data_IF_837105657278
#
_entry.id   IF_837105657278
#
_cell.length_a   1.000
_cell.length_b   1.000
_cell.length_c   1.000
_cell.angle_alpha   90.00
_cell.angle_beta   90.00
_cell.angle_gamma   90.00
#
_symmetry.space_group_name_H-M   'P 1'
#
loop_
_entity.id
_entity.type
_entity.pdbx_description
1 polymer ?
#
# COMPACT_ATOMS: atom_id res chain seq x y z
N UNK A 1 -9.26 -21.87 19.75
CA UNK A 1 -8.99 -21.17 18.62
C UNK A 1 -8.48 -19.74 18.98
N UNK A 2 -7.31 -19.38 18.17
CA UNK A 2 -6.51 -18.09 18.38
C UNK A 2 -7.25 -16.76 19.00
N UNK A 3 -6.80 -16.22 19.79
CA UNK A 3 -7.42 -14.68 20.12
C UNK A 3 -8.03 -13.96 19.13
N UNK A 4 -8.92 -13.44 19.03
CA UNK A 4 -8.87 -12.16 17.90
C UNK A 4 -8.28 -11.06 17.87
N UNK A 5 -7.87 -10.65 16.58
CA UNK A 5 -7.44 -9.30 16.61
C UNK A 5 -7.74 -8.18 15.98
N UNK A 6 -7.31 -7.25 16.37
CA UNK A 6 -7.92 -5.66 16.20
C UNK A 6 -6.89 -5.59 14.87
N UNK A 7 -8.36 -5.23 14.14
CA UNK A 7 -7.78 -4.17 12.93
C UNK A 7 -8.58 -3.01 12.52
N UNK A 8 -7.95 -2.09 12.69
CA UNK A 8 -8.72 -1.15 11.69
C UNK A 8 -8.62 -0.68 10.24
N UNK A 9 -9.65 -0.03 10.24
CA UNK A 9 -10.16 0.13 8.40
C UNK A 9 -10.33 1.97 8.89
N UNK A 10 -9.47 2.52 8.15
CA UNK A 10 -10.21 4.04 8.02
C UNK A 10 -10.50 4.49 6.42
N UNK A 11 -11.74 5.35 6.78
CA UNK A 11 -12.24 5.85 5.69
C UNK A 11 -13.25 4.89 5.00
N UNK A 12 -13.68 3.95 5.88
CA UNK A 12 -14.39 2.79 6.23
C UNK A 12 -15.54 2.56 5.43
N UNK A 13 -16.03 3.85 5.12
CA UNK A 13 -17.40 3.69 4.48
C UNK A 13 -17.22 4.27 2.41
N UNK A 14 -15.88 4.52 2.22
CA UNK A 14 -15.72 4.57 1.05
C UNK A 14 -15.76 3.19 0.62
N UNK A 15 -15.20 3.49 -0.77
CA UNK A 15 -15.53 2.05 -2.25
C UNK A 15 -13.79 0.81 -1.95
N UNK A 16 -12.70 1.57 -1.69
CA UNK A 16 -11.80 0.59 -1.49
C UNK A 16 -12.04 0.08 -0.08
N UNK A 17 -12.23 0.66 0.90
CA UNK A 17 -12.65 -0.31 1.98
C UNK A 17 -13.66 -1.44 2.11
N UNK A 18 -14.99 -0.75 1.15
CA UNK A 18 -15.99 -1.85 1.04
C UNK A 18 -15.23 -2.64 0.61
N UNK A 19 -14.24 -2.91 -0.43
CA UNK A 19 -14.23 -4.36 -1.32
C UNK A 19 -13.11 -4.87 -0.61
N UNK A 20 -11.79 -4.03 0.41
CA UNK A 20 -11.08 -4.97 1.12
C UNK A 20 -11.74 -5.50 2.44
N UNK A 21 -12.69 -4.77 3.15
CA UNK A 21 -13.39 -5.47 4.51
C UNK A 21 -13.93 -7.18 4.04
N UNK A 22 -14.23 -6.97 3.17
CA UNK A 22 -14.87 -8.88 2.35
C UNK A 22 -13.45 -9.53 2.71
N UNK A 23 -12.31 -9.01 2.09
CA UNK A 23 -11.27 -9.97 2.20
C UNK A 23 -10.62 -10.20 3.56
N UNK A 24 -10.61 -9.08 4.24
CA UNK A 24 -10.04 -9.30 5.41
C UNK A 24 -11.30 -10.37 6.53
N UNK A 25 -12.90 -9.78 6.14
CA UNK A 25 -13.52 -10.63 6.99
C UNK A 25 -13.89 -12.42 6.52
N UNK A 26 -13.69 -12.19 5.31
CA UNK A 26 -13.05 -14.03 4.92
C UNK A 26 -11.94 -14.41 5.42
N UNK A 27 -11.03 -14.22 5.53
CA UNK A 27 -9.48 -14.55 6.24
C UNK A 27 -8.63 -14.55 4.86
N UNK A 28 -8.88 -13.80 3.69
CA UNK A 28 -8.15 -13.57 2.79
C UNK A 28 -6.16 -12.89 3.42
N UNK A 29 -6.72 -12.01 4.11
CA UNK A 29 -5.41 -11.56 5.07
C UNK A 29 -4.82 -11.99 6.19
N UNK A 30 -5.56 -12.34 7.02
CA UNK A 30 -4.75 -12.80 8.35
C UNK A 30 -4.97 -13.99 8.67
N UNK A 31 -5.52 -14.86 7.97
CA UNK A 31 -5.60 -16.22 7.86
C UNK A 31 -7.14 -17.05 7.93
N UNK A 32 -7.39 -18.00 7.31
CA UNK A 32 -8.71 -19.06 7.31
C UNK A 32 -9.20 -19.17 9.25
N UNK A 33 -8.12 -19.11 9.99
CA UNK A 33 -8.51 -19.52 11.53
C UNK A 33 -8.62 -18.60 12.20
N UNK A 34 -8.21 -17.16 11.54
CA UNK A 34 -7.78 -16.02 12.68
C UNK A 34 -9.10 -15.27 12.75
N UNK A 35 -9.92 -15.21 14.00
CA UNK A 35 -10.58 -14.62 14.75
C UNK A 35 -10.44 -13.24 14.44
N UNK A 36 -11.42 -12.18 14.33
CA UNK A 36 -11.30 -10.62 13.62
C UNK A 36 -12.49 -9.79 14.72
N UNK A 37 -11.68 -8.60 15.15
CA UNK A 37 -12.69 -7.71 15.47
C UNK A 37 -12.41 -6.39 14.30
N UNK A 38 -13.14 -6.16 14.06
CA UNK A 38 -13.06 -4.88 12.89
C UNK A 38 -13.60 -3.65 13.36
N UNK A 39 -12.62 -2.70 13.52
CA UNK A 39 -12.48 -1.27 13.97
C UNK A 39 -12.73 -0.26 12.53
N UNK A 40 -14.05 0.13 12.66
CA UNK A 40 -14.21 1.12 10.91
C UNK A 40 -14.45 2.46 11.91
N UNK A 41 -13.53 3.06 11.15
CA UNK A 41 -13.41 4.73 11.35
C UNK A 41 -13.57 5.13 9.91
N UNK A 42 -14.87 6.37 9.94
CA UNK A 42 -15.30 7.36 9.32
C UNK A 42 -15.21 9.15 9.64
N UNK A 43 -15.06 9.84 8.54
CA UNK A 43 -16.03 11.26 9.41
C UNK A 43 -17.44 10.80 10.11
N UNK A 44 -17.96 11.89 10.62
CA UNK A 44 -19.21 12.19 11.29
C UNK A 44 -20.11 12.28 10.18
N UNK A 45 -19.89 12.92 9.11
CA UNK A 45 -21.07 12.77 8.12
C UNK A 45 -21.25 11.39 7.52
N UNK A 46 -20.41 10.46 7.23
CA UNK A 46 -20.25 9.36 6.84
C UNK A 46 -20.38 8.08 7.99
N UNK A 47 -21.34 8.25 8.90
CA UNK A 47 -21.46 7.03 9.99
C UNK A 47 -23.29 6.50 9.64
N UNK A 48 -24.10 7.27 9.21
CA UNK A 48 -25.05 6.82 8.24
C UNK A 48 -24.54 5.60 7.26
N UNK A 49 -23.97 5.97 6.43
CA UNK A 49 -23.57 4.93 5.32
C UNK A 49 -22.35 3.25 5.90
N UNK A 50 -21.52 4.20 6.85
CA UNK A 50 -20.83 3.23 7.64
C UNK A 50 -21.91 2.31 8.30
N UNK A 51 -22.57 2.72 9.13
CA UNK A 51 -24.15 1.56 9.35
C UNK A 51 -24.66 0.66 8.66
N UNK A 52 -24.69 0.92 7.45
CA UNK A 52 -25.15 0.60 5.87
C UNK A 52 -23.83 -0.61 5.62
N UNK A 53 -22.65 -0.45 5.43
CA UNK A 53 -21.76 -1.04 5.28
C UNK A 53 -21.61 -2.17 6.66
N UNK A 54 -21.76 -2.02 7.87
CA UNK A 54 -21.78 -2.90 9.11
C UNK A 54 -23.23 -3.89 8.80
N UNK A 55 -24.51 -3.09 8.42
CA UNK A 55 -25.32 -4.07 8.13
C UNK A 55 -24.86 -4.97 7.10
N UNK A 56 -24.14 -4.67 6.22
CA UNK A 56 -23.95 -5.58 5.19
C UNK A 56 -22.84 -6.72 5.77
N UNK A 57 -21.38 -6.34 6.09
CA UNK A 57 -20.63 -7.33 6.91
C UNK A 57 -21.63 -8.37 7.24
N UNK A 58 -22.53 -8.04 8.31
CA UNK A 58 -23.14 -8.94 9.41
C UNK A 58 -24.04 -9.63 8.38
N UNK A 59 -24.36 -9.34 7.37
CA UNK A 59 -25.04 -10.15 6.30
C UNK A 59 -24.25 -11.29 5.66
N UNK A 60 -23.19 -10.76 5.80
CA UNK A 60 -22.06 -12.18 5.07
C UNK A 60 -21.84 -13.14 5.75
N UNK A 61 -22.50 -13.13 7.01
CA UNK A 61 -22.23 -14.53 8.69
C UNK A 61 -21.09 -14.80 8.16
N UNK A 62 -20.37 -14.20 8.31
CA UNK A 62 -19.07 -14.58 8.13
C UNK A 62 -18.38 -15.07 9.61
N UNK A 63 -17.90 -16.32 10.18
CA UNK A 63 -17.24 -16.85 11.28
C UNK A 63 -16.10 -16.64 11.92
N UNK A 64 -15.42 -15.90 10.84
CA UNK A 64 -14.40 -15.09 11.71
C UNK A 64 -14.51 -13.45 12.71
N UNK A 65 -15.56 -13.06 12.06
CA UNK A 65 -15.89 -11.57 12.11
C UNK A 65 -16.62 -11.27 13.35
N UNK A 66 -15.83 -11.74 14.83
CA UNK A 66 -16.09 -11.79 15.97
C UNK A 66 -17.16 -10.30 16.77
N UNK A 67 -16.90 -9.54 16.13
CA UNK A 67 -17.31 -7.75 16.87
C UNK A 67 -16.98 -7.01 15.71
N UNK A 68 -17.85 -5.95 15.28
CA UNK A 68 -17.42 -4.81 14.38
C UNK A 68 -17.67 -3.53 15.29
N UNK A 69 -16.79 -2.11 15.33
CA UNK A 69 -16.71 -1.32 16.32
C UNK A 69 -16.81 -0.43 15.28
N UNK A 70 -17.96 0.23 14.44
CA UNK A 70 -18.00 1.75 13.59
C UNK A 70 -18.03 3.14 14.43
N UNK A 71 -17.14 3.97 14.65
CA UNK A 71 -17.24 5.04 15.29
C UNK A 71 -16.14 5.94 14.02
N UNK A 72 -16.39 7.17 14.08
CA UNK A 72 -15.47 8.30 14.39
C UNK A 72 -14.69 9.26 15.05
N UNK A 73 -14.78 8.41 16.04
CA UNK A 73 -13.42 8.44 17.41
C UNK A 73 -12.41 7.90 16.83
N UNK A 74 -10.96 8.70 17.12
CA UNK A 74 -9.81 7.94 17.20
C UNK A 74 -9.18 7.14 17.99
N UNK A 75 -9.65 7.73 19.41
CA UNK A 75 -9.66 6.77 20.55
C UNK A 75 -10.18 5.31 20.90
N UNK A 76 -11.39 5.25 19.78
CA UNK A 76 -12.08 3.90 20.09
C UNK A 76 -11.46 2.92 18.80
N UNK A 77 -11.19 3.98 17.60
CA UNK A 77 -10.96 3.37 16.28
C UNK A 77 -9.79 2.40 16.45
N UNK A 78 -8.81 3.17 17.13
CA UNK A 78 -6.94 2.76 17.35
C UNK A 78 -6.74 2.37 18.43
N UNK A 79 -8.12 1.78 19.09
CA UNK A 79 -7.48 0.50 20.75
C UNK A 79 -7.26 -0.71 20.52
N UNK A 80 -5.95 -0.87 20.93
CA UNK A 80 -5.85 -1.90 21.11
C UNK A 80 -5.29 -2.87 19.33
N UNK A 81 -5.59 -1.68 18.53
CA UNK A 81 -5.42 -2.55 16.97
C UNK A 81 -3.85 -3.03 16.86
N UNK A 82 -3.57 -4.63 16.18
CA UNK A 82 -2.82 -4.70 15.72
C UNK A 82 -2.34 -4.61 14.23
N UNK A 83 -3.31 -4.34 13.50
CA UNK A 83 -3.05 -3.97 12.45
C UNK A 83 -3.99 -2.93 11.86
N UNK A 84 -3.25 -1.91 11.08
CA UNK A 84 -4.22 -0.55 10.22
C UNK A 84 -4.00 -0.36 8.96
N UNK A 85 -5.33 -0.15 8.29
CA UNK A 85 -5.36 0.34 7.19
C UNK A 85 -5.53 1.64 7.03
N UNK A 86 -5.00 2.63 6.69
CA UNK A 86 -5.26 4.15 6.48
C UNK A 86 -5.39 3.90 5.46
N UNK A 87 -7.04 3.71 5.00
CA UNK A 87 -7.36 4.32 3.21
C UNK A 87 -8.34 5.50 3.08
N UNK A 88 -8.43 6.04 4.26
CA UNK A 88 -9.29 7.52 4.52
C UNK A 88 -8.09 8.03 4.13
N UNK A 89 -8.68 9.30 2.82
CA UNK A 89 -7.75 10.52 2.35
C UNK A 89 -8.91 11.50 1.55
N UNK A 90 -8.22 12.77 1.59
CA UNK A 90 -9.13 13.53 1.10
C UNK A 90 -8.97 13.91 -0.05
N UNK A 91 -10.15 13.02 -1.06
CA UNK A 91 -9.55 12.99 -2.47
C UNK A 91 -9.68 14.73 -3.41
N UNK A 92 -8.59 14.34 -4.27
CA UNK A 92 -8.31 15.56 -5.34
C UNK A 92 -9.88 16.09 -5.72
N UNK A 93 -10.36 17.38 -5.28
CA UNK A 93 -11.21 18.30 -5.96
C UNK A 93 -10.92 18.82 -6.88
N UNK A 94 -11.76 18.96 -7.99
CA UNK A 94 -11.52 20.31 -9.42
C UNK A 94 -11.03 21.40 -8.85
N UNK A 95 -9.85 21.81 -9.54
CA UNK A 95 -9.35 23.15 -9.00
C UNK A 95 -8.87 23.23 -8.00
N UNK A 96 -8.27 21.99 -6.88
CA UNK A 96 -7.56 22.22 -5.79
C UNK A 96 -5.82 21.87 -6.21
N UNK A 97 -5.40 22.29 -6.33
CA UNK A 97 -3.40 22.45 -6.35
C UNK A 97 -3.05 21.42 -5.66
N UNK A 98 -1.99 20.77 -6.09
CA UNK A 98 -1.10 19.45 -5.53
C UNK A 98 -1.00 20.45 -3.94
N UNK A 99 -0.58 20.74 -3.79
CA UNK A 99 0.06 21.78 -2.29
C UNK A 99 -1.47 21.61 -1.05
N UNK A 100 -2.37 21.68 -1.95
CA UNK A 100 -3.95 21.56 -0.66
C UNK A 100 -4.06 20.65 -0.37
N UNK A 101 -3.90 19.33 -1.57
CA UNK A 101 -4.31 18.42 -1.06
C UNK A 101 -2.67 17.59 -0.33
N UNK A 102 -1.84 17.84 -0.36
CA UNK A 102 -0.73 17.50 0.53
C UNK A 102 -1.06 18.11 1.92
N UNK A 103 -1.50 19.47 2.29
CA UNK A 103 -1.69 20.15 3.47
C UNK A 103 -2.79 19.41 3.75
N UNK A 104 -3.97 19.46 3.22
CA UNK A 104 -5.40 18.58 4.19
C UNK A 104 -5.21 17.09 4.60
N UNK A 105 -4.11 16.49 3.78
CA UNK A 105 -4.01 14.85 4.16
C UNK A 105 -3.20 15.12 5.37
N UNK A 106 -1.84 15.69 5.26
CA UNK A 106 -1.06 15.23 6.09
C UNK A 106 -1.43 16.17 7.58
N UNK A 107 -2.44 16.84 7.22
CA UNK A 107 -3.04 17.01 8.97
C UNK A 107 -3.81 15.78 9.44
N UNK A 108 -4.49 14.99 8.27
CA UNK A 108 -5.80 13.78 8.65
C UNK A 108 -4.47 12.89 9.31
N UNK A 109 -2.97 12.83 8.56
CA UNK A 109 -2.11 11.60 9.13
C UNK A 109 -1.39 12.28 10.35
N UNK A 110 -1.11 13.33 10.49
CA UNK A 110 -0.59 13.42 11.78
C UNK A 110 -1.66 13.56 13.02
N UNK A 111 -2.60 13.77 13.05
CA UNK A 111 -3.94 13.19 13.63
C UNK A 111 -3.81 11.22 13.93
N UNK A 112 -4.07 11.14 13.00
CA UNK A 112 -4.22 9.43 13.17
C UNK A 112 -2.49 8.71 13.51
N UNK A 113 -1.42 9.43 13.35
CA UNK A 113 -0.31 8.62 14.03
C UNK A 113 -0.54 9.55 15.55
N UNK A 114 -0.81 10.39 15.76
CA UNK A 114 -0.87 10.42 17.39
C UNK A 114 -2.08 9.71 17.88
N UNK A 115 -2.79 9.44 17.58
CA UNK A 115 -3.75 8.53 18.01
C UNK A 115 -3.24 6.72 18.06
N UNK A 116 -2.71 6.36 16.76
CA UNK A 116 -1.80 4.92 17.24
C UNK A 116 -0.60 5.16 18.01
N UNK A 117 0.16 6.48 18.07
CA UNK A 117 0.69 6.02 19.24
C UNK A 117 0.18 6.24 20.78
N UNK A 118 -0.91 6.85 20.82
CA UNK A 118 -1.57 6.51 22.37
C UNK A 118 -2.50 5.29 21.98
N UNK A 119 -3.13 4.89 21.37
CA UNK A 119 -3.83 3.90 21.67
C UNK A 119 -3.65 2.85 20.66
N UNK A 120 -2.85 2.78 20.12
CA UNK A 120 -2.85 1.43 19.13
C UNK A 120 -1.57 0.36 19.74
N UNK A 121 -1.15 -1.31 19.83
CA UNK A 121 -0.77 -1.41 20.35
C UNK A 121 0.54 -1.42 19.80
N UNK A 122 1.87 -1.29 20.43
CA UNK A 122 3.27 -0.85 19.64
C UNK A 122 4.10 -1.74 18.59
N UNK A 123 3.15 -2.99 19.08
CA UNK A 123 3.64 -3.61 17.70
C UNK A 123 2.98 -3.83 16.12
N UNK A 124 1.56 -3.02 16.45
CA UNK A 124 0.85 -2.76 15.58
C UNK A 124 1.53 -2.28 14.07
N UNK A 125 1.20 -2.93 12.65
CA UNK A 125 1.87 -3.11 11.72
C UNK A 125 0.35 -2.11 10.65
N UNK A 126 1.28 -0.87 10.10
CA UNK A 126 0.39 -0.14 9.70
C UNK A 126 0.46 -0.15 7.76
N UNK A 127 -0.11 -0.23 7.01
CA UNK A 127 -0.45 -0.02 5.59
C UNK A 127 -1.18 1.60 5.55
N UNK A 128 -0.44 2.22 4.64
CA UNK A 128 -0.86 3.51 3.80
C UNK A 128 -1.52 3.27 2.84
N UNK A 129 -2.68 3.63 2.57
CA UNK A 129 -3.14 3.82 1.07
C UNK A 129 -3.94 5.31 0.63
N UNK A 130 -4.05 5.85 1.84
CA UNK A 130 -4.38 7.16 1.42
C UNK A 130 -3.02 8.26 1.06
N UNK A 131 -3.66 8.77 -0.27
CA UNK A 131 -2.10 9.49 -1.12
C UNK A 131 -2.47 11.33 -0.77
N UNK A 132 -1.19 11.64 -0.90
CA UNK A 132 -0.01 10.69 -1.12
C UNK A 132 0.57 9.78 -0.22
N UNK A 133 0.68 8.54 -0.86
CA UNK A 133 0.64 7.69 0.40
C UNK A 133 1.91 7.35 0.88
N UNK A 134 3.34 7.68 0.58
CA UNK A 134 4.80 7.57 1.10
C UNK A 134 4.75 8.31 1.74
N UNK A 135 4.66 10.14 1.96
CA UNK A 135 4.66 11.20 2.35
C UNK A 135 3.61 10.70 3.68
N UNK A 136 2.27 10.22 3.70
CA UNK A 136 1.54 10.39 4.67
C UNK A 136 1.99 9.26 5.58
N UNK A 137 2.47 8.27 4.87
CA UNK A 137 2.98 6.83 5.75
C UNK A 137 4.30 7.72 6.71
N UNK A 138 5.43 8.61 6.23
CA UNK A 138 5.97 9.02 6.92
C UNK A 138 5.68 10.33 7.98
N UNK A 139 4.78 10.86 7.99
CA UNK A 139 4.43 11.73 8.54
C UNK A 139 3.46 10.94 9.52
N UNK A 140 2.72 10.00 9.43
CA UNK A 140 2.00 9.25 10.40
C UNK A 140 3.03 8.53 11.20
N UNK A 141 4.32 7.75 11.46
CA UNK A 141 5.12 7.63 11.44
C UNK A 141 6.37 8.80 12.88
N UNK A 142 6.03 9.52 11.93
CA UNK A 142 6.89 11.03 12.87
C UNK A 142 6.18 11.34 13.90
N UNK A 143 4.72 10.94 13.98
CA UNK A 143 3.73 11.84 14.91
C UNK A 143 3.56 10.37 15.73
N UNK A 144 4.04 9.13 15.61
CA UNK A 144 3.79 7.47 16.54
C UNK A 144 5.37 7.21 17.17
N UNK A 145 5.65 7.78 17.85
CA UNK A 145 7.00 7.97 18.50
C UNK A 145 7.43 7.04 18.83
N UNK A 146 6.56 6.41 20.01
CA UNK A 146 6.33 4.92 20.35
C UNK A 146 6.32 3.51 19.62
N UNK A 147 5.82 3.77 18.47
CA UNK A 147 5.83 2.72 17.44
C UNK A 147 7.27 2.73 16.65
N UNK A 148 7.64 1.32 16.15
CA UNK A 148 9.13 1.52 15.41
C UNK A 148 8.51 2.10 13.86
N UNK A 149 9.33 2.77 13.71
CA UNK A 149 9.15 3.72 11.78
C UNK A 149 9.05 2.41 11.19
N UNK A 150 9.72 1.47 11.13
CA UNK A 150 9.60 0.10 10.36
C UNK A 150 7.98 -0.39 10.34
N UNK A 151 7.27 -0.61 11.08
CA UNK A 151 6.07 -0.53 11.20
C UNK A 151 4.92 0.00 10.08
N UNK A 152 5.82 1.26 9.53
CA UNK A 152 4.68 1.83 8.92
C UNK A 152 5.56 1.67 7.19
N UNK A 153 4.02 1.60 6.90
CA UNK A 153 4.23 0.80 5.44
C UNK A 153 3.21 1.96 4.03
N UNK A 154 3.92 2.06 2.98
CA UNK A 154 2.85 2.73 1.79
C UNK A 154 2.39 1.34 0.83
N UNK A 155 1.31 2.03 0.33
CA UNK A 155 1.15 0.39 -0.98
C UNK A 155 1.79 1.06 -2.28
N UNK A 156 2.39 0.16 -2.49
CA UNK A 156 2.94 0.58 -3.92
C UNK A 156 2.66 -1.29 -4.69
N UNK A 157 1.86 -2.16 -3.88
CA UNK A 157 1.22 -3.39 -4.03
C UNK A 157 0.27 -3.62 -5.88
N UNK A 158 -0.83 -2.64 -5.74
CA UNK A 158 -1.19 -2.24 -7.02
C UNK A 158 -0.21 -1.53 -8.43
N UNK A 159 0.65 -1.05 -8.38
CA UNK A 159 1.38 -0.21 -8.83
C UNK A 159 2.23 -1.85 -9.60
N UNK A 160 2.84 -2.74 -8.25
CA UNK A 160 3.43 -3.91 -8.78
C UNK A 160 2.77 -5.17 -9.73
N UNK A 161 1.46 -4.86 -8.76
CA UNK A 161 0.12 -6.15 -9.61
C UNK A 161 -0.17 -5.58 -10.87
N UNK A 162 -0.01 -4.08 -11.11
CA UNK A 162 -0.09 -3.80 -12.80
C UNK A 162 0.80 -3.89 -13.97
N UNK A 163 2.02 -4.37 -13.26
CA UNK A 163 3.73 -4.76 -14.16
C UNK A 163 3.72 -5.80 -13.95
N UNK A 164 3.16 -6.55 -13.30
CA UNK A 164 2.78 -8.26 -13.55
C UNK A 164 2.11 -8.79 -14.68
N UNK A 165 0.64 -8.22 -14.29
CA UNK A 165 -0.41 -8.27 -15.39
C UNK A 165 -0.16 -7.49 -16.88
N UNK A 166 0.79 -6.77 -17.33
CA UNK A 166 0.91 -6.48 -18.08
C UNK A 166 2.34 -7.53 -18.78
N UNK A 167 3.36 -7.69 -18.26
CA UNK A 167 3.82 -9.23 -19.05
C UNK A 167 3.21 -10.07 -19.01
N UNK A 168 2.35 -10.85 -17.88
CA UNK A 168 1.38 -11.87 -18.47
C UNK A 168 0.25 -11.72 -19.41
N UNK A 169 0.04 -11.04 -19.33
CA UNK A 169 -0.83 -10.33 -21.05
C UNK A 169 0.17 -10.97 -21.92
N UNK A 170 1.16 -9.79 -22.27
CA UNK A 170 1.92 -10.17 -23.21
C UNK A 170 2.27 -11.14 -23.56
N UNK A 171 2.99 -11.94 -22.75
CA UNK A 171 3.41 -13.33 -22.63
C UNK A 171 1.96 -14.31 -23.05
N UNK A 172 1.09 -13.81 -23.07
CA UNK A 172 -0.40 -14.76 -22.73
C UNK A 172 -0.30 -16.13 -21.87
N UNK A 173 0.57 -15.67 -20.55
CA UNK A 173 0.43 -16.34 -19.14
C UNK A 173 -0.64 -16.26 -18.22
N UNK A 174 -0.60 -16.95 -17.43
CA UNK A 174 -1.53 -16.42 -16.12
C UNK A 174 -0.59 -15.74 -15.49
N UNK A 175 -1.31 -15.06 -14.29
CA UNK A 175 -0.59 -13.76 -13.83
C UNK A 175 0.57 -14.17 -12.40
N UNK A 176 -0.30 -14.99 -12.06
CA UNK A 176 0.93 -15.69 -11.09
C UNK A 176 2.09 -17.04 -11.75
N UNK A 177 2.36 -16.50 -12.63
CA UNK A 177 3.52 -17.33 -13.39
C UNK A 177 4.56 -16.44 -13.25
N UNK A 178 4.30 -14.96 -12.98
CA UNK A 178 5.07 -13.79 -13.02
C UNK A 178 5.52 -13.35 -11.67
N UNK A 179 6.73 -13.33 -11.05
CA UNK A 179 7.61 -12.75 -10.16
C UNK A 179 8.03 -11.70 -10.08
N UNK A 180 8.53 -11.08 -9.22
CA UNK A 180 9.61 -10.11 -8.79
C UNK A 180 9.56 -9.10 -9.42
N UNK A 181 8.52 -8.59 -10.60
CA UNK A 181 8.59 -7.27 -10.53
C UNK A 181 8.41 -6.19 -9.55
N UNK A 182 9.33 -5.16 -9.55
CA UNK A 182 10.12 -3.94 -8.43
C UNK A 182 9.12 -2.92 -8.99
N UNK A 183 8.43 -2.01 -8.15
CA UNK A 183 8.26 -0.58 -8.16
C UNK A 183 9.14 -0.15 -7.12
N UNK A 184 10.17 0.97 -7.88
CA UNK A 184 10.76 1.67 -7.00
C UNK A 184 10.32 2.81 -6.73
N UNK A 185 10.52 3.94 -5.72
CA UNK A 185 10.06 5.05 -5.17
C UNK A 185 9.10 5.67 -4.53
N UNK A 186 8.67 6.99 -5.48
CA UNK A 186 7.33 7.39 -4.55
C UNK A 186 5.89 6.55 -5.19
N UNK A 187 5.05 6.47 -4.88
CA UNK A 187 3.47 6.22 -5.23
C UNK A 187 2.76 6.97 -6.07
N UNK A 188 3.48 7.56 -7.14
CA UNK A 188 3.04 8.51 -8.03
C UNK A 188 3.66 8.45 -9.52
N UNK A 189 3.27 9.94 -10.25
CA UNK A 189 3.75 9.55 -11.75
C UNK A 189 5.20 9.32 -11.52
N UNK A 190 6.03 9.30 -10.96
CA UNK A 190 7.07 9.49 -10.91
C UNK A 190 7.54 7.87 -10.35
N UNK A 191 6.91 6.76 -10.35
CA UNK A 191 7.16 5.61 -9.48
C UNK A 191 7.97 4.84 -11.05
N UNK A 192 8.99 4.04 -10.63
CA UNK A 192 10.03 3.42 -11.13
C UNK A 192 9.62 1.79 -11.92
N UNK A 193 8.75 1.51 -12.35
CA UNK A 193 8.16 -0.15 -12.79
C UNK A 193 9.74 -0.67 -13.05
N UNK A 194 10.15 -1.97 -13.13
CA UNK A 194 11.45 -2.31 -13.16
C UNK A 194 11.01 -4.05 -13.20
N UNK A 195 11.35 -4.41 -14.28
CA UNK A 195 11.11 -6.33 -14.72
C UNK A 195 12.51 -6.89 -14.72
N UNK A 196 13.23 -5.76 -14.85
CA UNK A 196 15.00 -6.67 -14.85
C UNK A 196 15.31 -7.86 -13.97
N UNK A 197 14.74 -7.43 -12.54
CA UNK A 197 14.85 -8.75 -11.40
C UNK A 197 13.31 -9.59 -11.85
N UNK A 198 12.57 -9.22 -12.74
CA UNK A 198 11.38 -10.26 -13.11
C UNK A 198 11.69 -11.58 -13.24
N UNK A 199 10.69 -12.52 -13.49
CA UNK A 199 10.83 -14.17 -13.89
C UNK A 199 9.35 -14.36 -14.32
N UNK A 200 9.28 -15.36 -15.05
CA UNK A 200 7.83 -16.02 -15.38
C UNK A 200 8.12 -17.58 -15.42
N UNK A 201 7.47 -18.40 -14.49
CA UNK A 201 7.52 -19.92 -14.97
C UNK A 201 6.58 -20.29 -16.09
N UNK A 202 7.50 -21.35 -17.07
CA UNK A 202 6.73 -21.32 -18.22
C UNK A 202 6.05 -23.16 -17.87
N UNK A 203 6.55 -23.69 -17.09
CA UNK A 203 6.72 -24.80 -16.77
C UNK A 203 7.76 -25.29 -16.47
N UNK A 204 8.92 -25.20 -16.68
CA UNK A 204 9.93 -25.45 -16.19
C UNK A 204 10.92 -25.04 -15.50
N UNK A 205 10.24 -24.06 -14.83
CA UNK A 205 10.93 -23.26 -14.06
C UNK A 205 10.90 -21.69 -14.14
N UNK A 206 11.84 -21.26 -13.27
CA UNK A 206 11.75 -19.47 -13.26
C UNK A 206 12.22 -19.19 -14.36
N UNK A 207 12.46 -18.44 -15.12
CA UNK A 207 13.25 -17.15 -16.20
C UNK A 207 12.79 -16.36 -16.47
N UNK A 208 14.29 -15.19 -16.44
CA UNK A 208 14.20 -14.08 -16.58
C UNK A 208 12.89 -13.63 -17.76
N UNK A 209 12.15 -12.40 -17.26
CA UNK A 209 11.13 -11.96 -18.35
C UNK A 209 12.22 -11.54 -19.34
N UNK A 210 12.94 -10.94 -19.20
CA UNK A 210 14.07 -10.12 -20.49
C UNK A 210 14.09 -11.45 -21.96
N UNK A 211 14.04 -12.39 -21.34
CA UNK A 211 14.59 -13.61 -21.91
C UNK A 211 13.48 -14.48 -22.33
N UNK A 212 12.16 -14.40 -22.04
CA UNK A 212 10.99 -14.69 -22.42
C UNK A 212 10.56 -13.80 -23.25
N UNK A 213 10.47 -12.49 -23.21
CA UNK A 213 10.03 -11.76 -24.01
C UNK A 213 10.26 -11.36 -25.25
N UNK A 214 11.92 -10.93 -24.85
CA UNK A 214 12.62 -10.69 -26.46
C UNK A 214 12.59 -9.18 -27.02
N UNK A 215 12.17 -8.47 -25.82
CA UNK A 215 11.42 -7.03 -26.20
C UNK A 215 12.06 -6.10 -25.28
N UNK A 216 13.55 -5.74 -25.52
CA UNK A 216 14.18 -4.99 -24.48
C UNK A 216 13.28 -3.18 -24.42
N UNK A 217 12.73 -2.80 -25.72
CA UNK A 217 12.47 -1.62 -26.22
C UNK A 217 10.88 -1.18 -25.61
N UNK A 218 10.17 -2.62 -25.27
CA UNK A 218 8.96 -2.83 -24.42
C UNK A 218 9.10 -2.55 -23.14
N UNK A 219 10.02 -3.15 -22.66
CA UNK A 219 10.85 -3.46 -21.43
C UNK A 219 11.19 -2.12 -20.52
N UNK A 220 11.99 -0.79 -21.27
CA UNK A 220 12.17 0.02 -21.12
C UNK A 220 11.49 1.16 -21.28
N UNK A 221 10.48 1.05 -21.80
CA UNK A 221 9.21 2.28 -22.32
C UNK A 221 8.43 2.16 -22.24
N UNK A 222 7.45 1.50 -23.22
CA UNK A 222 6.00 1.18 -23.21
C UNK A 222 5.80 0.32 -21.69
N UNK A 223 6.14 -0.77 -21.18
CA UNK A 223 5.92 -0.93 -19.96
C UNK A 223 5.68 0.00 -18.75
N UNK A 224 7.05 0.82 -18.80
CA UNK A 224 7.37 1.48 -17.73
C UNK A 224 5.77 2.79 -17.88
N UNK A 225 5.78 3.48 -19.03
CA UNK A 225 4.52 4.38 -19.09
C UNK A 225 3.22 3.63 -18.81
N UNK A 226 3.32 2.50 -19.38
CA UNK A 226 1.67 1.77 -19.17
C UNK A 226 1.33 1.85 -17.87
N UNK A 227 2.21 1.07 -17.04
CA UNK A 227 2.02 1.45 -15.24
C UNK A 227 2.00 2.70 -14.62
N UNK A 228 2.77 3.59 -14.94
CA UNK A 228 3.09 5.12 -14.45
C UNK A 228 1.19 5.47 -14.51
N UNK A 229 0.78 5.17 -15.60
CA UNK A 229 -0.47 5.80 -16.17
C UNK A 229 -1.49 5.49 -15.85
N UNK A 230 -1.42 3.80 -15.73
CA UNK A 230 -2.56 3.03 -15.51
C UNK A 230 -4.07 3.71 -14.59
N UNK A 231 -3.67 4.58 -13.29
CA UNK A 231 -4.74 4.86 -12.90
C UNK A 231 -5.53 6.05 -13.52
N UNK A 232 -4.87 6.75 -14.35
CA UNK A 232 -4.95 7.90 -14.42
C UNK A 232 -6.39 6.87 -16.01
N UNK A 233 -5.79 5.84 -16.55
CA UNK A 233 -6.51 5.36 -17.15
C UNK A 233 -7.51 4.70 -17.11
N UNK A 234 -7.86 3.93 -15.83
CA UNK A 234 -9.03 3.81 -15.08
C UNK A 234 -9.92 4.43 -14.98
N UNK A 235 -9.22 5.82 -14.16
CA UNK A 235 -10.44 7.12 -14.32
C UNK A 235 -10.76 7.85 -15.31
N UNK A 236 -9.70 8.14 -16.30
CA UNK A 236 -10.45 8.05 -17.69
C UNK A 236 -11.81 7.56 -18.11
N UNK A 237 -11.68 6.19 -18.11
CA UNK A 237 -12.71 5.34 -18.63
C UNK A 237 -13.96 4.97 -17.70
N UNK A 238 -13.49 4.71 -15.98
CA UNK A 238 -14.43 4.50 -15.07
C UNK A 238 -15.57 5.89 -14.67
N UNK A 239 -14.73 6.76 -14.60
CA UNK A 239 -14.56 8.44 -13.98
C UNK A 239 -14.87 7.71 -12.52
N UNK A 240 -14.15 6.89 -12.28
CA UNK A 240 -13.89 6.40 -10.71
C UNK A 240 -12.52 5.91 -10.50
N UNK A 241 -11.88 6.23 -9.15
CA UNK A 241 -10.32 5.63 -8.92
C UNK A 241 -10.94 4.59 -9.25
N UNK A 242 -9.46 3.53 -8.67
CA UNK A 242 -9.45 2.29 -9.08
C UNK A 242 -9.70 1.82 -7.55
N UNK A 243 -10.81 0.64 -6.91
CA UNK A 243 -11.10 0.22 -5.91
C UNK A 243 -11.02 -1.15 -5.75
N UNK A 244 -11.17 -1.44 -5.98
CA UNK A 244 -11.26 -3.27 -6.38
C UNK A 244 -9.74 -3.91 -6.29
N UNK A 245 -9.09 -3.17 -7.46
CA UNK A 245 -7.88 -3.86 -7.24
C UNK A 245 -7.14 -2.96 -6.23
N UNK A 246 -7.60 -1.92 -5.63
CA UNK A 246 -6.48 -1.08 -4.87
C UNK A 246 -6.82 -1.88 -3.63
N UNK A 247 -8.10 -2.67 -3.43
CA UNK A 247 -8.66 -3.49 -2.36
C UNK A 247 -7.54 -4.64 -1.82
N UNK A 248 -7.60 -5.34 -3.18
CA UNK A 248 -6.72 -6.58 -3.31
C UNK A 248 -5.44 -6.50 -3.21
N UNK A 249 -4.71 -5.25 -3.53
CA UNK A 249 -3.39 -4.72 -3.30
C UNK A 249 -3.33 -4.81 -1.78
N UNK A 250 -3.98 -3.76 -0.85
CA UNK A 250 -4.25 -3.40 0.45
C UNK A 250 -3.82 -5.39 1.11
N UNK A 251 -5.15 -5.52 0.99
CA UNK A 251 -5.05 -7.20 1.48
C UNK A 251 -3.86 -7.81 1.33
N UNK A 252 -3.53 -8.40 -0.14
CA UNK A 252 -2.09 -9.06 0.04
C UNK A 252 -0.70 -8.15 0.30
N UNK A 253 -0.75 -7.10 0.19
CA UNK A 253 0.63 -6.37 1.16
C UNK A 253 0.66 -6.78 2.82
N UNK A 254 -0.83 -6.63 3.26
CA UNK A 254 -0.71 -6.99 5.18
C UNK A 254 -0.86 -8.20 5.25
N UNK A 255 -1.67 -9.69 3.74
CA UNK A 255 -1.07 -10.99 3.98
C UNK A 255 0.26 -11.37 3.80
N UNK A 256 1.15 -10.47 3.05
CA UNK A 256 2.82 -10.88 3.48
C UNK A 256 3.34 -10.25 4.54
N UNK A 257 3.34 -9.34 4.81
CA UNK A 257 3.31 -8.46 6.53
C UNK A 257 3.18 -9.62 7.10
N UNK A 258 2.19 -10.31 7.11
CA UNK A 258 1.40 -11.32 8.54
C UNK A 258 2.10 -12.52 8.29
N UNK A 259 2.03 -13.52 6.40
CA UNK A 259 2.70 -14.35 6.79
C UNK A 259 3.83 -14.61 5.80
N UNK A 260 4.47 -13.53 5.77
CA UNK A 260 5.87 -13.69 5.01
C UNK A 260 5.56 -13.49 3.36
N UNK A 261 6.75 -13.95 2.52
CA UNK A 261 6.91 -14.17 1.31
C UNK A 261 7.57 -14.87 1.14
N UNK A 262 7.37 -15.41 0.11
CA UNK A 262 7.48 -16.87 -1.08
C UNK A 262 8.96 -17.29 -0.95
N UNK A 263 9.43 -18.24 -0.54
CA UNK A 263 11.20 -18.09 -0.85
C UNK A 263 11.37 -17.66 -2.15
N UNK A 264 12.47 -16.91 -2.53
CA UNK A 264 12.81 -16.91 -3.99
C UNK A 264 11.98 -15.14 -4.49
N UNK A 265 10.96 -15.39 -3.96
CA UNK A 265 10.19 -13.78 -4.41
C UNK A 265 10.21 -12.53 -3.22
N UNK A 266 9.93 -11.60 -3.79
CA UNK A 266 10.26 -10.46 -3.11
C UNK A 266 8.85 -9.67 -3.55
N UNK A 267 8.46 -8.77 -2.44
CA UNK A 267 7.33 -7.66 -3.06
C UNK A 267 7.79 -6.64 -2.90
N UNK A 268 7.30 -5.41 -3.48
CA UNK A 268 7.49 -3.94 -3.39
C UNK A 268 6.51 -3.39 -2.59
N UNK A 269 7.08 -2.45 -1.29
CA UNK A 269 7.08 -1.74 -0.43
C UNK A 269 7.18 -0.64 -0.02
N UNK A 270 6.56 0.52 -0.28
CA UNK A 270 6.93 1.60 0.89
C UNK A 270 7.36 1.45 1.99
N UNK A 271 9.10 1.62 2.20
CA UNK A 271 9.33 1.95 3.86
C UNK A 271 9.79 2.92 4.14
N UNK A 272 10.88 2.72 5.31
CA UNK A 272 11.63 4.08 5.66
C UNK A 272 12.81 3.27 4.81
N UNK A 273 13.48 4.59 4.41
CA UNK A 273 14.92 4.55 3.83
C UNK A 273 15.79 4.35 4.24
N UNK A 274 16.89 3.35 3.95
CA UNK A 274 18.10 3.29 4.91
C UNK A 274 19.20 3.97 3.80
N UNK A 275 19.05 4.15 2.51
CA UNK A 275 19.49 4.98 1.57
C UNK A 275 20.24 3.85 0.73
N UNK A 276 19.98 2.36 1.18
CA UNK A 276 19.82 1.86 0.19
C UNK A 276 19.54 1.70 -1.27
N UNK A 277 20.34 1.89 -2.96
CA UNK A 277 20.18 2.20 -4.38
C UNK A 277 20.44 3.58 -4.48
N UNK A 278 21.05 4.36 -3.44
CA UNK A 278 21.28 5.58 -3.44
C UNK A 278 20.27 6.24 -3.64
N UNK A 279 18.81 5.71 -2.60
CA UNK A 279 17.71 6.69 -2.45
C UNK A 279 17.78 7.77 -1.19
N UNK A 280 17.47 8.65 -1.48
CA UNK A 280 17.13 9.53 -0.07
C UNK A 280 17.05 8.66 1.18
N UNK A 281 17.42 9.18 2.31
CA UNK A 281 17.33 8.45 3.88
C UNK A 281 16.17 9.60 4.12
N UNK A 282 15.66 8.79 5.70
CA UNK A 282 14.50 9.32 6.15
C UNK A 282 13.44 9.34 5.39
N UNK A 283 13.09 9.15 3.91
CA UNK A 283 11.57 8.98 3.24
C UNK A 283 10.81 7.54 3.33
N UNK A 284 9.84 7.41 2.82
CA UNK A 284 9.11 6.38 2.44
C UNK A 284 9.48 6.11 1.21
N UNK A 285 10.22 5.26 1.04
CA UNK A 285 10.67 4.80 -0.36
C UNK A 285 10.06 3.47 -0.82
N UNK A 286 9.60 3.16 -2.12
CA UNK A 286 9.07 2.11 -2.03
C UNK A 286 10.35 0.75 -2.93
N UNK A 287 10.56 -0.35 -1.96
CA UNK A 287 11.56 -1.16 -2.59
C UNK A 287 11.20 -2.40 -2.85
N UNK A 288 11.70 -2.87 -3.57
CA UNK A 288 12.16 -5.04 -2.83
C UNK A 288 12.48 -5.49 -1.86
N UNK A 289 11.09 -6.54 -1.20
CA UNK A 289 11.04 -6.37 0.32
C UNK A 289 10.68 -8.13 0.63
N UNK A 290 11.80 -8.34 1.21
CA UNK A 290 11.50 -10.11 1.53
C UNK A 290 10.75 -9.78 3.21
N UNK A 291 10.01 -10.47 3.48
CA UNK A 291 9.11 -10.45 4.91
C UNK A 291 9.22 -12.13 5.52
N UNK A 292 9.41 -11.94 7.13
CA UNK A 292 9.70 -13.13 8.03
C UNK A 292 9.68 -12.70 9.33
N UNK A 293 8.83 -13.38 9.85
CA UNK A 293 7.77 -12.82 11.07
C UNK A 293 7.79 -11.38 11.41
N UNK A 294 6.71 -10.83 10.62
CA UNK A 294 6.22 -9.46 10.35
C UNK A 294 7.23 -8.96 10.20
N UNK A 295 8.63 -8.97 9.82
CA UNK A 295 9.72 -7.99 9.67
C UNK A 295 10.38 -8.01 7.95
N UNK A 296 10.20 -6.88 7.57
CA UNK A 296 10.56 -7.04 5.89
C UNK A 296 12.28 -6.73 5.75
N UNK A 297 12.79 -6.73 5.20
CA UNK A 297 14.38 -6.49 4.77
C UNK A 297 14.20 -6.21 3.32
N UNK A 298 14.81 -5.38 3.06
CA UNK A 298 15.10 -4.66 1.88
C UNK A 298 16.24 -5.51 0.65
N UNK A 299 15.91 -6.21 -0.01
CA UNK A 299 16.60 -6.68 -1.19
C UNK A 299 17.54 -6.31 -1.33
N UNK A 300 19.24 -6.49 -0.96
CA UNK A 300 20.37 -6.03 -1.57
C UNK A 300 20.94 -6.41 -2.53
N UNK A 301 21.70 -6.12 -3.19
CA UNK A 301 22.58 -6.78 -4.55
C UNK A 301 22.05 -6.60 -5.78
N UNK A 302 20.81 -6.18 -6.32
CA UNK A 302 20.45 -5.85 -7.12
C UNK A 302 20.87 -5.12 -8.12
N UNK A 303 20.84 -4.86 -9.68
CA UNK A 303 21.15 -4.33 -10.18
C UNK A 303 20.86 -3.17 -11.17
N UNK A 304 20.98 -1.85 -11.08
CA UNK A 304 19.89 -0.86 -11.35
C UNK A 304 20.73 -0.80 -12.89
N UNK A 305 19.62 -1.00 -13.73
CA UNK A 305 20.23 -0.66 -15.24
C UNK A 305 20.12 1.35 -15.45
N UNK A 306 21.33 1.34 -16.23
CA UNK A 306 21.42 2.75 -16.44
C UNK A 306 20.62 3.41 -16.84
N UNK A 307 19.56 3.24 -17.62
CA UNK A 307 18.02 3.85 -18.14
C UNK A 307 16.98 3.95 -16.57
N UNK A 308 17.04 3.79 -15.51
CA UNK A 308 16.67 3.37 -14.46
C UNK A 308 17.26 4.35 -13.54
N UNK A 309 18.45 4.80 -13.81
CA UNK A 309 19.17 5.54 -12.42
C UNK A 309 18.50 7.22 -12.46
N UNK A 310 18.15 8.02 -13.89
CA UNK A 310 17.62 9.39 -14.10
C UNK A 310 16.45 9.09 -13.15
N UNK A 311 15.31 7.95 -13.35
CA UNK A 311 14.03 8.07 -13.23
C UNK A 311 14.39 7.80 -11.64
N UNK A 312 15.22 7.05 -10.99
CA UNK A 312 15.23 7.28 -9.44
C UNK A 312 15.98 8.51 -9.00
N UNK A 313 16.26 8.97 -9.80
CA UNK A 313 17.35 10.32 -9.42
C UNK A 313 15.69 11.50 -9.08
N UNK A 314 14.31 11.04 -9.98
CA UNK A 314 13.58 12.11 -9.99
C UNK A 314 12.23 11.47 -9.16
N UNK A 315 12.20 10.26 -8.20
CA UNK A 315 11.37 9.81 -7.67
C UNK A 315 11.79 10.71 -6.57
N UNK A 316 12.88 10.07 -6.07
CA UNK A 316 13.64 10.42 -5.00
C UNK A 316 13.56 12.33 -4.33
N UNK A 317 13.92 12.75 -5.70
CA UNK A 317 13.76 14.53 -5.27
C UNK A 317 12.18 14.67 -5.31
N UNK A 318 11.52 13.94 -5.61
CA UNK A 318 9.82 14.36 -5.33
C UNK A 318 9.74 13.87 -3.77
N UNK A 319 9.95 12.32 -3.32
CA UNK A 319 9.62 12.54 -2.38
C UNK A 319 10.31 13.70 -1.28
N UNK A 320 11.48 13.79 -1.85
CA UNK A 320 12.51 15.37 -0.89
C UNK A 320 11.38 16.06 -0.53
N UNK A 321 10.95 16.85 -1.82
CA UNK A 321 9.93 17.80 -1.75
C UNK A 321 8.47 17.62 -1.02
N UNK A 322 8.33 16.95 -1.49
CA UNK A 322 7.04 16.13 -0.66
C UNK A 322 7.64 16.33 1.60
N UNK A 323 8.69 15.55 1.62
CA UNK A 323 8.61 15.23 3.00
C UNK A 323 8.85 16.74 3.14
N UNK A 324 9.38 17.94 2.51
CA UNK A 324 9.91 19.34 3.31
C UNK A 324 8.47 20.25 3.29
N UNK A 325 7.46 19.75 2.27
CA UNK A 325 5.99 20.48 2.53
C UNK A 325 5.03 20.06 3.47
N UNK A 326 5.61 18.52 3.76
CA UNK A 326 4.67 18.02 4.50
C UNK A 326 4.85 18.24 6.00
N UNK A 327 6.56 18.90 6.13
CA UNK A 327 7.07 18.95 7.93
C UNK A 327 6.60 20.50 7.94
N UNK A 328 6.77 21.72 6.81
CA UNK A 328 6.55 22.71 6.54
C UNK A 328 4.09 23.12 7.63
N UNK A 329 3.57 22.13 6.68
CA UNK A 329 2.46 21.71 7.11
C UNK A 329 2.47 21.56 8.74
N UNK A 330 2.95 20.44 9.29
CA UNK A 330 2.67 19.86 10.36
C UNK A 330 3.15 20.91 11.70
N UNK A 331 4.35 22.07 11.63
CA UNK A 331 4.62 23.02 12.43
C UNK A 331 4.05 24.03 12.62
N UNK A 332 2.82 24.09 11.40
CA UNK A 332 1.71 25.65 11.73
C UNK A 332 0.20 24.80 11.82
#
# INVERSE_FOLDING_TARGET
MSSPIRVVVTGAAGQIAYSLLYQIAKGDVFGADQPIILHLLDIPPMMEVLGGVVMEIIDLALPLVTEIVPTADPAVAFKEVEAAFLVGAMPRKQGMERKDLLSANVKIFKVQGEALDKYAKKTVKVLVVGNPANTNALVCSKYAPSIPRENFTAMTRLDQNRGRAQIAERLKVNVGQVANVIIWGNHSATQVPDANSATVDLGSGPLPVSEALKNDEWLKGEFITTVQKRGAAVIAARKMSSAVSAAKAAGDHMHDIWHGTLPGQFVSMGVISDGSYGAPQDVIFSFPVTIENKEWKIVQGLQIADYHKPLLEATGKELLEEKAEALEVCEH
#
